data_IF_835611757960
#
_entry.id   IF_835611757960
#
_cell.length_a   1.000
_cell.length_b   1.000
_cell.length_c   1.000
_cell.angle_alpha   90.00
_cell.angle_beta   90.00
_cell.angle_gamma   90.00
#
_symmetry.space_group_name_H-M   'P 1'
#
loop_
_entity.id
_entity.type
_entity.pdbx_description
1 polymer ?
#
# COMPACT_ATOMS: atom_id res chain seq x y z
N UNK A 1 36.64 16.00 5.60
CA UNK A 1 35.46 16.58 4.54
C UNK A 1 34.12 16.53 5.42
N UNK A 2 33.80 18.05 6.00
CA UNK A 2 32.57 17.66 6.64
C UNK A 2 31.33 16.97 5.73
N UNK A 3 30.93 16.65 6.35
CA UNK A 3 29.67 15.46 6.31
C UNK A 3 27.99 16.68 6.41
N UNK A 4 27.93 16.85 5.23
CA UNK A 4 26.83 17.70 5.03
C UNK A 4 25.29 17.46 5.60
N UNK A 5 25.02 16.88 6.66
CA UNK A 5 23.82 16.50 7.17
C UNK A 5 22.95 17.85 6.97
N UNK A 6 21.87 18.29 6.22
CA UNK A 6 20.98 18.97 5.95
C UNK A 6 20.31 18.88 7.13
N UNK A 7 20.67 20.20 7.76
CA UNK A 7 19.41 20.43 9.15
C UNK A 7 18.30 19.95 8.68
N UNK A 8 17.51 19.11 9.57
CA UNK A 8 16.04 18.93 9.11
C UNK A 8 14.90 19.81 9.70
N UNK A 9 14.82 21.12 8.81
CA UNK A 9 13.71 22.22 9.06
C UNK A 9 12.60 21.07 9.41
N UNK A 10 11.92 20.90 10.64
CA UNK A 10 11.00 19.47 10.70
C UNK A 10 9.62 20.82 10.65
N UNK A 11 9.79 22.63 10.99
CA UNK A 11 8.52 23.36 10.53
C UNK A 11 8.18 23.60 8.61
N UNK A 12 9.67 23.73 8.10
CA UNK A 12 9.56 23.68 7.00
C UNK A 12 8.94 22.58 5.91
N UNK A 13 9.53 21.46 6.55
CA UNK A 13 8.66 20.29 6.20
C UNK A 13 7.35 20.14 6.50
N UNK A 14 6.93 20.05 7.71
CA UNK A 14 5.66 20.14 7.78
C UNK A 14 3.89 21.29 7.01
N UNK A 15 5.50 22.35 6.70
CA UNK A 15 4.65 23.53 5.99
C UNK A 15 4.38 23.21 4.84
N UNK A 16 5.32 22.52 3.95
CA UNK A 16 5.68 22.11 2.28
C UNK A 16 4.59 20.63 1.98
N UNK A 17 4.17 19.33 3.61
CA UNK A 17 3.13 18.60 3.61
C UNK A 17 1.58 19.26 3.99
N UNK A 18 1.67 20.75 4.36
CA UNK A 18 0.52 20.98 4.56
C UNK A 18 -0.21 21.52 3.32
N UNK A 19 1.03 22.20 2.42
CA UNK A 19 0.58 22.83 1.33
C UNK A 19 0.47 21.63 -0.02
N UNK A 20 0.78 20.41 0.49
CA UNK A 20 0.82 19.57 -0.06
C UNK A 20 -0.73 18.89 -0.44
N UNK A 21 -1.08 18.38 1.20
CA UNK A 21 -2.38 17.51 1.73
C UNK A 21 -3.39 19.39 0.81
N UNK A 22 -3.19 20.27 1.04
CA UNK A 22 -4.24 21.55 1.02
C UNK A 22 -4.64 21.11 -0.71
N UNK A 23 -3.33 21.07 -1.97
CA UNK A 23 -3.78 20.85 -2.72
C UNK A 23 -4.23 19.43 -3.61
N UNK A 24 -3.81 18.26 -2.87
CA UNK A 24 -4.00 16.99 -3.78
C UNK A 24 -5.04 16.17 -2.70
N UNK A 25 -5.80 16.47 -1.53
CA UNK A 25 -6.57 15.95 -0.54
C UNK A 25 -7.97 16.31 -1.20
N UNK A 26 -9.09 15.47 -1.72
CA UNK A 26 -10.44 15.99 -2.51
C UNK A 26 -10.89 16.88 -1.43
N UNK A 27 -10.96 16.50 -0.54
CA UNK A 27 -12.09 17.22 0.76
C UNK A 27 -11.10 18.39 1.27
N UNK A 28 -10.11 19.02 0.51
CA UNK A 28 -10.10 20.24 0.80
C UNK A 28 -9.98 21.27 -0.50
N UNK A 29 -8.93 20.57 -1.46
CA UNK A 29 -9.10 21.19 -2.89
C UNK A 29 -10.50 21.49 -3.38
N UNK A 30 -11.26 20.66 -3.30
CA UNK A 30 -12.46 20.93 -4.37
C UNK A 30 -13.80 21.52 -3.75
N UNK A 31 -13.58 22.80 -5.10
CA UNK A 31 -14.53 23.99 -4.56
C UNK A 31 -16.10 23.01 -4.04
N UNK A 32 -16.58 21.80 -4.25
CA UNK A 32 -17.49 21.49 -3.86
C UNK A 32 -17.87 21.41 -2.10
N UNK A 33 -16.96 21.65 -1.65
CA UNK A 33 -16.50 21.38 0.03
C UNK A 33 -16.31 23.03 0.43
N UNK A 34 -16.83 23.92 -0.33
CA UNK A 34 -16.26 25.04 0.40
C UNK A 34 -17.44 25.47 1.22
N UNK A 35 -17.62 26.15 2.11
CA UNK A 35 -18.43 27.15 2.84
C UNK A 35 -19.24 25.74 4.34
N UNK A 36 -20.03 26.30 4.81
CA UNK A 36 -20.85 25.59 6.27
C UNK A 36 -20.98 24.03 5.43
N UNK A 37 -22.24 24.08 4.34
CA UNK A 37 -22.99 23.06 3.84
C UNK A 37 -21.69 21.96 3.02
N UNK A 38 -20.74 22.91 2.53
CA UNK A 38 -19.88 21.96 1.50
C UNK A 38 -18.85 21.30 2.92
N UNK A 39 -18.38 21.84 4.25
CA UNK A 39 -18.30 21.07 4.86
C UNK A 39 -18.69 19.78 5.71
N UNK A 40 -19.99 20.31 6.24
CA UNK A 40 -21.09 19.31 6.46
C UNK A 40 -20.78 17.81 5.34
N UNK A 41 -21.08 18.04 4.14
CA UNK A 41 -20.66 17.15 2.48
C UNK A 41 -19.62 17.02 2.91
N UNK A 42 -18.51 17.41 2.69
CA UNK A 42 -16.93 16.86 3.07
C UNK A 42 -16.82 15.73 4.23
N UNK A 43 -17.88 15.75 5.69
CA UNK A 43 -17.93 14.80 6.30
C UNK A 43 -18.42 13.88 6.40
N UNK A 44 -19.18 13.45 6.31
CA UNK A 44 -20.35 12.91 5.55
C UNK A 44 -19.75 11.25 4.03
N UNK A 45 -19.02 12.14 3.08
CA UNK A 45 -18.55 12.02 1.90
C UNK A 45 -17.26 11.29 1.89
N UNK A 46 -16.57 11.61 3.39
CA UNK A 46 -15.17 11.19 4.18
C UNK A 46 -15.19 10.17 4.89
N UNK A 47 -15.93 9.73 5.48
CA UNK A 47 -16.83 8.68 6.60
C UNK A 47 -17.16 7.51 5.76
N UNK A 48 -17.64 8.01 4.69
CA UNK A 48 -18.44 6.74 3.66
C UNK A 48 -17.14 6.24 2.59
N UNK A 49 -16.17 7.32 2.47
CA UNK A 49 -14.29 6.61 2.10
C UNK A 49 -14.04 5.76 2.91
N UNK A 50 -13.95 6.04 4.22
CA UNK A 50 -13.36 5.39 5.51
C UNK A 50 -13.64 4.51 5.52
N UNK A 51 -14.74 4.27 5.56
CA UNK A 51 -15.89 3.10 6.08
C UNK A 51 -15.35 2.00 4.75
N UNK A 52 -16.10 2.16 3.33
CA UNK A 52 -15.72 1.61 2.21
C UNK A 52 -13.81 0.79 1.72
N UNK A 53 -13.02 1.80 2.69
CA UNK A 53 -11.57 1.53 2.56
C UNK A 53 -11.40 0.32 3.91
N UNK A 54 -11.93 0.42 5.16
CA UNK A 54 -11.76 -0.52 6.17
C UNK A 54 -12.13 -1.89 5.93
N UNK A 55 -13.37 -1.79 5.09
CA UNK A 55 -14.29 -3.12 4.59
C UNK A 55 -13.08 -3.94 3.95
N UNK A 56 -12.18 -3.10 2.94
CA UNK A 56 -11.13 -4.04 2.16
C UNK A 56 -9.77 -4.47 2.60
N UNK A 57 -9.47 -3.69 3.49
CA UNK A 57 -8.12 -3.89 4.24
C UNK A 57 -7.84 -5.32 5.09
N UNK A 58 -8.61 -6.17 5.24
CA UNK A 58 -8.43 -7.25 5.81
C UNK A 58 -7.51 -8.17 5.32
N UNK A 59 -6.77 -9.13 6.44
CA UNK A 59 -5.57 -9.84 6.15
C UNK A 59 -6.45 -11.08 5.55
N UNK A 60 -6.36 -11.64 4.16
CA UNK A 60 -7.51 -12.57 3.33
C UNK A 60 -6.83 -13.77 3.06
N UNK A 61 -7.36 -15.12 3.19
CA UNK A 61 -6.57 -15.83 2.57
C UNK A 61 -7.97 -15.52 1.12
N UNK A 62 -7.18 -16.04 -0.13
CA UNK A 62 -8.16 -16.11 -1.46
C UNK A 62 -8.10 -18.00 -1.01
N UNK A 63 -9.28 -18.10 -1.13
CA UNK A 63 -10.07 -19.39 -1.27
C UNK A 63 -9.79 -19.78 -2.81
N UNK A 64 -9.59 -21.03 -2.84
CA UNK A 64 -9.67 -22.04 -3.89
C UNK A 64 -10.65 -21.49 -4.41
N UNK A 65 -11.71 -21.93 -5.92
CA UNK A 65 -13.10 -21.47 -6.18
C UNK A 65 -12.93 -23.72 -6.01
N UNK A 66 -14.36 -23.55 -5.48
CA UNK A 66 -14.69 -24.95 -5.40
C UNK A 66 -15.65 -25.56 -6.81
N UNK A 67 -14.94 -26.00 -7.45
CA UNK A 67 -15.19 -26.10 -9.31
C UNK A 67 -16.41 -27.47 -9.16
N UNK A 68 -17.58 -27.45 -9.34
CA UNK A 68 -18.24 -28.53 -9.50
C UNK A 68 -18.27 -28.91 -10.52
N UNK A 69 -18.07 -30.73 -11.12
CA UNK A 69 -17.95 -30.93 -12.53
C UNK A 69 -18.89 -31.45 -13.30
N UNK A 70 -19.61 -31.33 -14.08
CA UNK A 70 -20.17 -32.42 -14.82
C UNK A 70 -20.45 -33.21 -15.71
N UNK A 71 -18.91 -33.39 -16.34
CA UNK A 71 -18.72 -34.15 -17.37
C UNK A 71 -17.10 -35.02 -17.39
N UNK A 72 -16.91 -36.16 -17.39
CA UNK A 72 -15.41 -36.12 -17.40
C UNK A 72 -14.56 -36.38 -18.56
N UNK A 73 -15.03 -36.13 -19.68
CA UNK A 73 -13.98 -36.42 -20.77
C UNK A 73 -13.26 -35.35 -21.65
N UNK A 74 -13.20 -34.20 -20.95
CA UNK A 74 -11.82 -33.14 -21.03
C UNK A 74 -11.49 -32.81 -20.16
N UNK A 75 -11.26 -33.25 -18.89
CA UNK A 75 -10.46 -32.99 -17.31
C UNK A 75 -9.21 -32.73 -18.06
N UNK A 76 -8.42 -33.79 -18.81
CA UNK A 76 -6.98 -33.20 -18.51
C UNK A 76 -6.33 -32.07 -19.25
N UNK A 77 -7.24 -31.72 -20.27
CA UNK A 77 -6.67 -30.30 -20.82
C UNK A 77 -7.43 -29.13 -20.31
N UNK A 78 -8.63 -29.35 -19.55
CA UNK A 78 -9.21 -28.31 -18.90
C UNK A 78 -8.48 -28.41 -17.66
N UNK A 79 -7.98 -29.24 -16.84
CA UNK A 79 -6.78 -29.05 -15.94
C UNK A 79 -5.69 -28.64 -15.66
N UNK A 80 -4.80 -29.17 -17.33
CA UNK A 80 -3.74 -28.49 -17.36
C UNK A 80 -4.22 -26.85 -18.26
N UNK A 81 -5.30 -26.58 -18.64
CA UNK A 81 -6.01 -24.67 -18.81
C UNK A 81 -5.66 -24.36 -17.18
N UNK A 82 -6.75 -24.92 -16.68
CA UNK A 82 -6.91 -24.24 -15.12
C UNK A 82 -5.42 -23.96 -14.91
N UNK A 83 -4.21 -25.18 -14.92
CA UNK A 83 -3.49 -24.80 -14.09
C UNK A 83 -2.33 -23.87 -14.45
N UNK A 84 -2.13 -23.67 -15.59
CA UNK A 84 -1.94 -22.79 -16.24
C UNK A 84 -2.07 -21.35 -16.45
N UNK A 85 -3.67 -21.46 -15.95
CA UNK A 85 -3.97 -19.98 -15.75
C UNK A 85 -4.00 -19.43 -14.18
N UNK A 86 -3.60 -20.40 -13.16
CA UNK A 86 -3.86 -20.63 -11.99
C UNK A 86 -2.14 -20.16 -11.66
N UNK A 87 -1.27 -20.61 -12.71
CA UNK A 87 0.42 -20.31 -12.40
C UNK A 87 0.41 -19.07 -13.04
N UNK A 88 -0.43 -18.67 -13.86
CA UNK A 88 -0.48 -16.94 -14.27
C UNK A 88 -0.55 -16.12 -13.62
N UNK A 89 -1.68 -16.61 -12.74
CA UNK A 89 -2.22 -15.69 -11.68
C UNK A 89 -1.33 -15.50 -10.89
N UNK A 90 -0.44 -16.78 -10.01
CA UNK A 90 -0.07 -16.57 -9.01
C UNK A 90 1.74 -15.73 -9.59
N UNK A 91 1.53 -16.13 -10.24
CA UNK A 91 3.39 -15.50 -10.87
C UNK A 91 2.66 -13.57 -11.10
N UNK A 92 1.50 -13.44 -11.08
CA UNK A 92 1.28 -12.09 -10.93
C UNK A 92 1.01 -11.42 -9.80
N UNK A 93 0.91 -12.69 -8.70
CA UNK A 93 0.69 -12.28 -7.18
C UNK A 93 1.32 -11.04 -6.52
N UNK A 94 0.81 -10.53 -5.37
CA UNK A 94 1.39 -9.30 -4.60
C UNK A 94 2.70 -9.77 -4.40
N UNK A 95 2.76 -11.13 -3.60
CA UNK A 95 4.06 -11.71 -2.78
C UNK A 95 5.31 -12.44 -3.81
N UNK A 96 4.47 -12.85 -4.96
CA UNK A 96 5.88 -13.14 -6.46
C UNK A 96 6.57 -12.18 -6.86
N UNK A 97 5.34 -11.03 -6.95
CA UNK A 97 6.15 -9.42 -7.26
C UNK A 97 6.91 -8.90 -6.99
N UNK A 98 6.15 -8.94 -5.08
CA UNK A 98 7.45 -8.35 -4.00
C UNK A 98 8.74 -9.15 -4.27
N UNK A 99 9.02 -10.92 -4.34
CA UNK A 99 10.31 -11.34 -4.43
C UNK A 99 11.25 -10.63 -5.36
N UNK A 100 10.56 -11.16 -6.70
CA UNK A 100 10.89 -10.53 -7.54
C UNK A 100 11.74 -8.85 -7.27
N UNK A 101 10.68 -8.41 -7.00
CA UNK A 101 11.35 -6.68 -6.59
C UNK A 101 12.89 -6.94 -5.82
N UNK A 102 12.88 -7.81 -4.92
CA UNK A 102 13.71 -7.83 -3.95
C UNK A 102 14.78 -7.92 -4.21
N UNK A 103 14.60 -9.39 -4.80
CA UNK A 103 15.69 -10.14 -5.84
C UNK A 103 16.80 -8.96 -6.33
N UNK A 104 15.75 -8.36 -7.73
CA UNK A 104 15.94 -7.50 -8.36
C UNK A 104 16.95 -6.46 -7.80
N UNK A 105 16.78 -5.98 -6.48
CA UNK A 105 17.42 -4.77 -5.68
C UNK A 105 18.19 -5.78 -4.75
N UNK A 106 18.93 -6.81 -4.75
CA UNK A 106 20.12 -7.30 -4.05
C UNK A 106 19.66 -7.30 -2.55
N UNK A 107 18.24 -6.92 -2.29
CA UNK A 107 18.30 -6.47 -0.78
C UNK A 107 18.19 -7.71 0.26
N UNK A 108 18.95 -7.77 1.41
CA UNK A 108 18.14 -8.93 2.50
C UNK A 108 16.83 -8.68 3.26
N UNK A 109 16.25 -9.48 2.83
CA UNK A 109 15.28 -10.07 3.23
C UNK A 109 14.78 -9.03 4.78
N UNK A 110 15.88 -9.78 5.96
CA UNK A 110 16.06 -9.46 6.70
C UNK A 110 15.94 -8.04 6.93
N UNK A 111 16.60 -7.16 6.52
CA UNK A 111 16.57 -5.58 6.26
C UNK A 111 15.54 -5.14 5.70
N UNK A 112 14.54 -5.59 4.67
CA UNK A 112 13.44 -5.55 4.71
C UNK A 112 12.29 -5.25 5.19
N UNK A 113 11.58 -6.39 6.32
CA UNK A 113 11.10 -6.56 7.00
C UNK A 113 11.24 -5.64 8.50
N UNK A 114 12.49 -5.47 8.48
CA UNK A 114 13.17 -4.41 9.92
C UNK A 114 12.61 -3.22 8.95
N UNK A 115 13.13 -2.43 7.90
CA UNK A 115 13.20 -1.56 7.33
C UNK A 115 11.38 -0.61 7.08
N UNK A 116 10.28 -2.22 7.43
CA UNK A 116 9.05 -1.59 7.05
C UNK A 116 8.75 -1.68 8.15
N UNK A 117 9.40 -2.23 9.65
CA UNK A 117 8.82 -2.16 10.99
C UNK A 117 7.42 -2.84 11.18
N UNK A 118 8.38 -4.47 10.47
CA UNK A 118 6.84 -5.69 10.08
C UNK A 118 6.95 -6.91 10.92
N UNK A 119 6.94 -7.07 12.03
CA UNK A 119 7.33 -9.01 12.50
C UNK A 119 7.56 -9.77 11.17
N UNK A 120 8.48 -10.74 11.83
CA UNK A 120 9.31 -11.49 10.86
C UNK A 120 8.19 -12.55 10.53
N UNK A 121 6.79 -13.25 11.46
CA UNK A 121 6.19 -13.92 10.97
C UNK A 121 5.20 -13.11 10.34
N UNK A 122 4.79 -12.25 10.33
CA UNK A 122 3.79 -11.78 9.04
C UNK A 122 4.71 -11.45 7.48
N UNK A 123 6.12 -11.41 7.50
CA UNK A 123 6.96 -11.43 6.80
C UNK A 123 7.05 -12.40 6.23
N UNK A 124 6.80 -13.75 7.13
CA UNK A 124 7.11 -15.30 6.39
C UNK A 124 6.22 -15.37 5.80
N UNK A 125 4.91 -15.76 6.37
CA UNK A 125 3.92 -15.54 5.53
C UNK A 125 3.55 -15.11 4.23
N UNK A 126 3.98 -13.76 4.15
CA UNK A 126 4.07 -12.72 2.72
C UNK A 126 5.31 -13.64 2.16
N UNK A 127 6.07 -14.56 2.18
CA UNK A 127 7.41 -14.85 1.39
C UNK A 127 6.63 -16.30 1.20
N UNK A 128 6.47 -16.88 2.17
CA UNK A 128 6.17 -18.57 1.41
C UNK A 128 4.98 -18.75 1.36
N UNK A 129 3.77 -18.00 1.31
CA UNK A 129 2.45 -17.79 0.78
C UNK A 129 2.14 -17.03 -0.55
N UNK A 130 1.86 -17.87 -1.51
CA UNK A 130 1.78 -17.39 -3.02
C UNK A 130 0.46 -16.16 -3.03
N UNK A 131 -0.55 -16.47 -2.34
CA UNK A 131 -1.56 -16.15 -2.63
C UNK A 131 -1.71 -14.84 -0.92
N UNK A 132 -0.97 -15.03 -0.51
CA UNK A 132 -1.24 -14.13 1.28
C UNK A 132 -1.53 -12.58 0.38
N UNK A 133 -2.49 -11.99 0.64
CA UNK A 133 -3.00 -10.79 0.80
C UNK A 133 -2.40 -9.96 2.00
N UNK A 134 -1.63 -9.21 2.11
CA UNK A 134 -1.28 -8.54 3.29
C UNK A 134 -2.26 -7.10 3.34
N UNK A 135 -2.68 -7.06 4.20
CA UNK A 135 -3.26 -5.01 5.00
C UNK A 135 -2.53 -4.10 4.02
N UNK A 136 -3.17 -3.27 3.48
CA UNK A 136 -2.28 -2.16 2.93
C UNK A 136 -1.68 -1.27 3.44
N UNK A 137 -1.79 -1.18 4.65
CA UNK A 137 -0.62 -0.66 5.52
C UNK A 137 0.66 -1.71 5.61
N UNK A 138 0.86 -2.60 5.80
CA UNK A 138 1.87 -3.96 5.52
C UNK A 138 2.38 -3.42 3.98
N UNK A 139 1.45 -3.67 2.89
CA UNK A 139 1.93 -3.44 1.27
C UNK A 139 2.56 -2.03 0.97
N UNK A 140 1.82 -0.79 1.72
CA UNK A 140 2.91 0.12 1.82
C UNK A 140 4.05 0.41 2.60
N UNK A 141 3.80 -0.31 4.05
CA UNK A 141 5.26 -0.55 4.64
C UNK A 141 6.64 -0.68 3.74
N UNK A 142 5.92 -2.00 3.05
CA UNK A 142 6.80 -2.12 2.24
C UNK A 142 7.38 -1.89 1.03
N UNK A 143 6.50 -1.37 0.47
CA UNK A 143 6.96 -0.56 -1.33
C UNK A 143 7.76 0.88 -0.66
N UNK A 144 7.20 1.02 0.52
CA UNK A 144 8.44 1.99 1.67
C UNK A 144 9.74 1.54 2.44
N UNK A 145 10.32 0.37 2.77
CA UNK A 145 11.56 -0.54 2.69
C UNK A 145 12.16 -0.57 1.41
N UNK A 146 11.55 -0.46 0.52
CA UNK A 146 12.07 -0.91 -1.01
C UNK A 146 12.17 0.28 -1.72
N UNK A 147 11.95 1.59 -1.17
CA UNK A 147 12.29 2.89 -1.79
C UNK A 147 12.05 2.70 -3.28
N UNK A 148 10.25 2.02 -3.24
CA UNK A 148 9.89 1.87 -4.77
C UNK A 148 8.99 3.33 -5.05
N UNK A 149 9.19 4.10 -6.24
CA UNK A 149 8.99 4.94 -6.73
C UNK A 149 7.47 4.92 -7.13
N UNK A 150 6.70 5.86 -7.38
CA UNK A 150 4.59 6.09 -7.11
C UNK A 150 5.00 5.34 -8.38
N UNK A 151 5.02 5.27 -9.11
CA UNK A 151 4.30 4.01 -9.80
C UNK A 151 4.81 2.74 -9.96
N UNK A 152 6.08 2.32 -9.41
CA UNK A 152 5.94 0.88 -9.35
C UNK A 152 5.15 0.98 -7.67
N UNK A 153 4.86 1.62 -6.71
CA UNK A 153 4.04 1.35 -5.41
C UNK A 153 2.79 0.97 -5.71
N UNK A 154 2.50 2.10 -6.95
CA UNK A 154 0.96 1.86 -7.29
C UNK A 154 0.54 0.56 -8.10
N UNK A 155 1.69 -0.20 -9.25
CA UNK A 155 1.38 -1.60 -9.50
C UNK A 155 1.63 -2.34 -8.45
N UNK A 156 2.44 -2.38 -7.72
CA UNK A 156 2.70 -3.50 -6.50
C UNK A 156 1.30 -3.59 -5.67
N UNK A 157 0.71 -2.56 -5.24
CA UNK A 157 -0.48 -2.40 -4.44
C UNK A 157 -1.66 -2.95 -5.38
N UNK A 158 -1.88 -2.14 -6.36
CA UNK A 158 -2.82 -2.97 -7.44
C UNK A 158 -3.07 -4.75 -7.56
N UNK A 159 -1.92 -5.30 -7.56
CA UNK A 159 -1.85 -6.32 -7.13
C UNK A 159 -2.10 -7.62 -6.04
N UNK A 160 -1.93 -6.43 -5.03
CA UNK A 160 -3.03 -6.68 -3.87
C UNK A 160 -4.93 -6.52 -3.59
N UNK A 161 -5.07 -5.73 -4.91
CA UNK A 161 -5.93 -5.13 -4.87
C UNK A 161 -6.49 -3.76 -4.13
N UNK A 162 -5.28 -3.04 -4.11
CA UNK A 162 -5.09 -1.63 -3.41
C UNK A 162 -4.97 -0.81 -4.27
N UNK A 163 -5.27 0.89 -4.39
CA UNK A 163 -4.36 1.55 -4.67
C UNK A 163 -4.39 3.03 -3.48
N UNK A 164 -3.82 3.92 -4.16
CA UNK A 164 -3.55 5.63 -3.06
C UNK A 164 -4.71 6.09 -3.35
N UNK A 165 -5.76 6.18 -2.85
CA UNK A 165 -6.41 6.94 -3.26
C UNK A 165 -6.84 8.59 -2.93
N UNK A 166 -6.93 9.69 -2.96
CA UNK A 166 -7.16 11.62 -2.73
C UNK A 166 -8.18 11.98 -2.34
N UNK A 167 -9.08 10.32 -1.85
CA UNK A 167 -10.36 10.62 -0.98
C UNK A 167 -9.64 10.24 0.38
N UNK A 168 -8.43 9.89 0.85
CA UNK A 168 -7.73 9.30 2.05
C UNK A 168 -6.67 10.06 2.13
N UNK A 169 -6.77 10.86 3.34
CA UNK A 169 -6.01 11.29 3.98
C UNK A 169 -4.42 10.80 4.28
N UNK A 170 -4.06 9.27 4.93
CA UNK A 170 -3.52 8.32 5.15
C UNK A 170 -2.63 8.35 3.86
N UNK A 171 -3.35 7.90 2.58
CA UNK A 171 -3.12 7.72 1.42
C UNK A 171 -1.84 8.82 0.53
N UNK A 172 -2.50 10.44 0.83
CA UNK A 172 -2.31 11.52 0.35
C UNK A 172 -1.23 11.92 1.22
N UNK A 173 -0.74 12.02 2.36
CA UNK A 173 0.61 12.01 3.35
C UNK A 173 1.51 10.71 2.43
N UNK A 174 1.36 9.72 2.16
CA UNK A 174 1.91 8.56 1.36
C UNK A 174 2.76 8.82 0.14
N UNK A 175 1.68 9.14 -0.69
CA UNK A 175 1.87 10.15 -1.69
C UNK A 175 2.94 11.23 -1.81
N UNK A 176 2.71 11.99 -1.04
CA UNK A 176 3.61 12.55 -0.91
C UNK A 176 5.45 12.82 -0.47
N UNK A 177 5.25 11.45 0.83
CA UNK A 177 6.62 11.17 1.09
C UNK A 177 7.20 10.35 -0.37
N UNK A 178 6.52 9.28 -0.66
CA UNK A 178 7.38 8.85 -2.25
C UNK A 178 7.52 9.69 -2.99
N UNK A 179 6.71 10.60 -3.64
CA UNK A 179 7.35 11.49 -4.53
C UNK A 179 8.31 12.33 -4.11
N UNK A 180 8.70 12.84 -3.02
CA UNK A 180 9.74 13.41 -2.23
C UNK A 180 10.72 12.97 -2.41
N UNK A 181 10.90 11.25 -2.39
CA UNK A 181 11.86 10.40 -2.06
C UNK A 181 12.07 10.42 -0.82
N UNK A 182 11.71 10.56 -0.04
CA UNK A 182 11.57 10.26 1.74
C UNK A 182 11.17 8.94 2.26
N UNK A 183 11.80 8.02 2.15
CA UNK A 183 11.61 6.77 2.57
C UNK A 183 11.58 5.90 4.16
N UNK A 184 11.89 7.04 4.99
CA UNK A 184 12.28 6.95 6.83
C UNK A 184 10.49 6.54 7.08
N UNK A 185 10.59 4.96 6.89
CA UNK A 185 8.67 4.46 8.02
C UNK A 185 9.28 6.19 9.38
N UNK A 186 10.09 6.15 10.56
CA UNK A 186 9.88 7.24 11.03
C UNK A 186 9.58 8.18 11.15
N UNK A 187 9.84 9.13 10.10
CA UNK A 187 9.51 10.83 9.49
C UNK A 187 7.63 10.04 8.87
N UNK A 188 7.91 9.40 8.02
CA UNK A 188 5.99 8.84 7.58
C UNK A 188 5.48 8.88 8.99
N UNK A 189 5.85 7.95 9.93
CA UNK A 189 5.01 7.40 10.82
C UNK A 189 5.22 8.92 12.02
N UNK A 190 5.49 9.49 12.71
CA UNK A 190 5.39 11.30 12.87
C UNK A 190 4.42 12.04 11.90
N UNK A 191 4.69 12.16 10.86
CA UNK A 191 3.75 12.98 9.97
C UNK A 191 1.85 12.72 10.14
N UNK A 192 2.14 11.10 10.13
CA UNK A 192 0.66 10.02 10.04
C UNK A 192 0.08 10.79 11.21
N UNK A 193 1.12 10.29 12.54
CA UNK A 193 0.33 10.72 13.97
C UNK A 193 0.14 12.11 14.05
N UNK A 194 0.69 12.54 13.68
CA UNK A 194 0.56 14.46 13.63
C UNK A 194 -0.98 14.45 13.37
N UNK A 195 -1.55 13.76 12.06
CA UNK A 195 -2.63 13.86 11.63
C UNK A 195 -3.67 13.05 11.54
N UNK A 196 -3.53 12.10 13.15
CA UNK A 196 -4.34 11.32 13.63
C UNK A 196 -4.57 9.98 12.89
N UNK A 197 -3.69 10.07 11.86
CA UNK A 197 -3.82 8.38 10.77
C UNK A 197 -2.98 7.58 11.59
N UNK A 198 -3.71 6.04 11.15
CA UNK A 198 -2.58 5.19 11.64
C UNK A 198 -1.53 4.79 10.76
N UNK A 199 -0.76 4.50 11.65
CA UNK A 199 0.44 4.42 11.49
C UNK A 199 1.56 3.00 10.69
N UNK A 200 2.36 3.38 9.85
CA UNK A 200 2.92 2.24 9.06
C UNK A 200 4.01 1.28 9.82
N UNK A 201 3.78 -0.19 9.54
CA UNK A 201 4.59 -1.25 11.03
C UNK A 201 3.55 -1.14 12.10
N UNK A 202 3.92 -2.06 12.17
CA UNK A 202 3.08 -2.50 13.43
C UNK A 202 3.97 -3.87 13.97
#
# INVERSE_FOLDING_TARGET
MASNRKVFDSKMFMDNLNIFINSHYEFKCNSKYKGFFGRIKAQLDRTEAEEKESRKSGESWIDDPVIYFSDPLSEEEYRRHIELSLAKTLEKSFSATLMKIIEAKDQNHIDIYKKANIDRKLFSKIRNEKRYIPSKRTAIALAVALELSLSETQDLLKRAGFTLSRSILFDVIIEYFITQGNYDIYQINDALHSHKQPILGG
#
